data_IF_829042061839
#
_entry.id   IF_829042061839
#
_cell.length_a   1.000
_cell.length_b   1.000
_cell.length_c   1.000
_cell.angle_alpha   90.00
_cell.angle_beta   90.00
_cell.angle_gamma   90.00
#
_symmetry.space_group_name_H-M   'P 1'
#
loop_
_entity.id
_entity.type
_entity.pdbx_description
1 polymer ?
#
# COMPACT_ATOMS: atom_id res chain seq x y z
N UNK A 1 -12.20 -5.08 48.03
CA UNK A 1 -12.81 -5.15 46.19
C UNK A 1 -12.13 -4.80 45.50
N UNK A 2 -11.33 -4.88 45.20
CA UNK A 2 -10.21 -4.81 43.34
C UNK A 2 -10.02 -6.18 42.52
N UNK A 3 -10.27 -5.56 41.70
CA UNK A 3 -10.33 -6.95 40.05
C UNK A 3 -8.30 -6.67 39.98
N UNK A 4 -8.32 -7.94 39.97
CA UNK A 4 -7.09 -8.27 39.81
C UNK A 4 -6.14 -7.88 37.83
N UNK A 5 -5.16 -7.42 37.96
CA UNK A 5 -4.69 -7.12 36.67
C UNK A 5 -4.10 -8.37 36.08
N UNK A 6 -4.57 -8.94 34.63
CA UNK A 6 -4.06 -9.65 34.38
C UNK A 6 -2.73 -9.43 32.90
N UNK A 7 -1.48 -9.57 32.99
CA UNK A 7 -0.36 -9.58 32.38
C UNK A 7 -0.22 -10.53 31.65
N UNK A 8 -0.85 -10.76 30.20
CA UNK A 8 -0.49 -11.91 29.10
C UNK A 8 1.14 -11.58 28.70
N UNK A 9 1.62 -12.47 29.20
CA UNK A 9 3.11 -12.88 28.75
C UNK A 9 2.87 -13.96 27.67
N UNK A 10 2.96 -13.75 26.67
CA UNK A 10 2.73 -14.88 25.08
C UNK A 10 4.58 -15.65 25.14
N UNK A 11 4.72 -16.29 25.85
CA UNK A 11 5.15 -17.63 25.99
C UNK A 11 5.51 -18.68 24.43
N UNK A 12 6.39 -18.07 23.50
CA UNK A 12 6.33 -18.86 22.41
C UNK A 12 7.33 -20.26 23.06
N UNK A 13 6.89 -21.52 23.24
CA UNK A 13 7.54 -22.39 22.87
C UNK A 13 7.69 -23.04 21.59
N UNK A 14 8.91 -22.76 20.73
CA UNK A 14 9.43 -23.31 20.00
C UNK A 14 9.65 -24.50 19.94
N UNK A 15 9.70 -25.27 19.40
CA UNK A 15 10.25 -27.31 19.18
C UNK A 15 11.29 -26.92 17.76
N UNK A 16 12.09 -27.57 18.14
CA UNK A 16 13.41 -27.59 17.13
C UNK A 16 13.19 -28.85 16.32
N UNK A 17 12.85 -28.51 14.80
CA UNK A 17 13.43 -29.80 14.17
C UNK A 17 13.19 -28.94 12.57
N UNK A 18 14.17 -28.18 12.01
CA UNK A 18 14.67 -28.01 10.80
C UNK A 18 16.13 -27.42 10.73
N UNK A 19 16.60 -28.02 9.43
CA UNK A 19 18.29 -27.81 9.05
C UNK A 19 19.05 -26.68 9.35
N UNK A 20 20.00 -26.35 9.41
CA UNK A 20 21.01 -25.03 9.77
C UNK A 20 20.56 -24.45 8.72
N UNK A 21 20.36 -24.83 7.52
CA UNK A 21 20.47 -23.94 6.26
C UNK A 21 19.27 -22.87 5.91
N UNK A 22 17.88 -23.21 6.44
CA UNK A 22 17.14 -22.35 6.25
C UNK A 22 17.41 -20.70 7.07
N UNK A 23 18.20 -20.62 7.79
CA UNK A 23 17.79 -19.43 8.50
C UNK A 23 19.25 -18.18 8.48
N UNK A 24 19.72 -18.20 6.79
CA UNK A 24 20.28 -17.27 6.24
C UNK A 24 19.49 -16.84 5.65
N UNK A 25 18.74 -15.09 5.98
CA UNK A 25 18.42 -14.28 5.21
C UNK A 25 19.24 -14.26 3.72
N UNK A 26 18.22 -14.49 3.13
CA UNK A 26 19.05 -14.47 1.64
C UNK A 26 20.05 -13.20 1.51
N UNK A 27 21.46 -13.21 0.66
CA UNK A 27 22.05 -12.31 0.18
C UNK A 27 21.09 -11.02 -0.37
N UNK A 28 20.92 -10.00 0.10
CA UNK A 28 20.58 -8.44 -0.35
C UNK A 28 20.72 -8.75 -1.77
N UNK A 29 20.26 -8.96 -2.53
CA UNK A 29 19.93 -8.85 -3.63
C UNK A 29 20.61 -7.39 -4.02
N UNK A 30 21.45 -6.50 -4.85
CA UNK A 30 21.93 -5.78 -4.54
C UNK A 30 21.16 -4.54 -5.38
N UNK A 31 20.69 -4.08 -5.61
CA UNK A 31 20.07 -2.70 -6.09
C UNK A 31 19.78 -3.05 -7.55
N UNK A 32 19.12 -3.72 -8.22
CA UNK A 32 18.74 -3.68 -9.81
C UNK A 32 17.74 -2.85 -10.14
N UNK A 33 18.35 -2.28 -10.89
CA UNK A 33 17.34 -0.55 -11.52
C UNK A 33 15.73 -1.36 -11.50
N UNK A 34 15.02 -1.44 -10.98
CA UNK A 34 13.68 -1.53 -11.05
C UNK A 34 13.04 -0.88 -11.77
N UNK A 35 12.50 -1.16 -12.68
CA UNK A 35 12.04 -0.34 -13.68
C UNK A 35 10.03 -0.35 -13.17
N UNK A 36 10.36 1.07 -12.61
CA UNK A 36 9.21 1.32 -11.62
C UNK A 36 8.15 2.39 -13.11
N UNK A 37 6.88 1.64 -13.73
CA UNK A 37 6.32 2.64 -14.38
C UNK A 37 5.50 3.45 -13.99
N UNK A 38 5.97 4.45 -14.08
CA UNK A 38 4.66 5.98 -13.42
C UNK A 38 3.54 5.91 -14.49
N UNK A 39 2.16 5.98 -13.64
CA UNK A 39 1.09 6.42 -14.29
C UNK A 39 -0.06 7.36 -13.30
N UNK A 40 -0.79 7.60 -13.92
CA UNK A 40 -1.93 8.15 -13.28
C UNK A 40 -2.91 7.87 -13.69
N UNK A 41 -4.04 8.13 -12.50
CA UNK A 41 -5.65 8.03 -12.37
C UNK A 41 -6.65 8.94 -12.25
N UNK A 42 -7.22 9.00 -12.65
CA UNK A 42 -8.46 10.00 -12.28
C UNK A 42 -9.35 9.37 -11.08
N UNK A 43 -9.02 9.72 -10.06
CA UNK A 43 -9.60 9.68 -8.74
C UNK A 43 -10.78 10.30 -8.44
N UNK A 44 -12.29 9.94 -8.15
CA UNK A 44 -13.46 10.35 -7.76
C UNK A 44 -13.69 10.36 -6.05
N UNK A 45 -13.56 10.80 -5.53
CA UNK A 45 -13.55 10.41 -3.98
C UNK A 45 -15.15 10.52 -3.67
N UNK A 46 -15.47 9.51 -2.41
CA UNK A 46 -17.04 9.25 -2.25
C UNK A 46 -17.55 10.38 -1.88
N UNK A 47 -17.15 11.51 -1.85
CA UNK A 47 -17.87 12.72 -1.67
C UNK A 47 -18.11 14.01 -2.81
N UNK A 48 -19.66 14.00 -3.13
CA UNK A 48 -19.91 14.81 -4.56
C UNK A 48 -19.57 16.15 -4.41
N UNK A 49 -18.68 16.52 -2.95
CA UNK A 49 -18.09 17.85 -3.03
C UNK A 49 -16.96 18.38 -3.35
N UNK A 50 -15.98 17.01 -3.65
CA UNK A 50 -14.75 16.83 -3.72
C UNK A 50 -14.21 16.98 -5.23
N UNK A 51 -13.62 17.55 -5.77
CA UNK A 51 -13.17 17.80 -7.33
C UNK A 51 -12.16 16.32 -7.55
N UNK A 52 -12.90 15.94 -8.59
CA UNK A 52 -11.53 14.70 -9.11
C UNK A 52 -10.38 15.19 -9.24
N UNK A 53 -9.35 14.66 -9.52
CA UNK A 53 -7.96 14.95 -9.54
C UNK A 53 -6.94 13.45 -9.91
N UNK A 54 -5.94 13.96 -10.32
CA UNK A 54 -5.24 12.94 -11.32
C UNK A 54 -4.35 12.53 -9.49
N UNK A 55 -3.96 11.07 -9.51
CA UNK A 55 -3.50 10.52 -8.61
C UNK A 55 -2.30 9.81 -8.90
N UNK A 56 -1.16 10.23 -8.72
CA UNK A 56 -0.27 9.76 -9.63
C UNK A 56 0.18 7.90 -8.78
N UNK A 57 0.37 6.96 -9.13
CA UNK A 57 1.24 5.57 -8.85
C UNK A 57 2.43 5.29 -9.44
N UNK A 58 2.79 4.23 -9.13
CA UNK A 58 3.86 3.43 -9.60
C UNK A 58 3.53 1.98 -9.84
N UNK A 59 3.48 1.33 -10.47
CA UNK A 59 3.28 -0.06 -11.06
C UNK A 59 3.78 -1.13 -11.49
N UNK A 60 4.58 -2.20 -10.85
CA UNK A 60 5.59 -3.19 -12.08
C UNK A 60 4.67 -4.66 -12.08
N UNK A 61 4.93 -5.14 -13.07
CA UNK A 61 3.89 -6.40 -13.20
C UNK A 61 5.17 -7.76 -14.04
N UNK A 62 6.85 -7.18 -13.74
CA UNK A 62 7.26 -8.23 -14.56
C UNK A 62 7.42 -9.55 -13.65
N UNK A 63 6.85 -9.75 -12.60
CA UNK A 63 7.03 -11.36 -11.71
C UNK A 63 5.45 -11.70 -11.42
N UNK A 64 4.74 -10.36 -12.24
CA UNK A 64 2.90 -10.78 -11.99
C UNK A 64 2.51 -11.89 -12.92
N UNK A 65 1.82 -12.96 -11.75
CA UNK A 65 1.68 -14.48 -12.70
C UNK A 65 0.47 -14.15 -13.08
N UNK A 66 -0.44 -13.34 -13.50
CA UNK A 66 -1.57 -13.00 -14.36
C UNK A 66 -2.93 -13.36 -12.99
N UNK A 67 -4.09 -13.62 -13.72
CA UNK A 67 -5.20 -13.65 -12.88
C UNK A 67 -6.03 -14.51 -13.47
N UNK A 68 -5.23 -15.45 -13.53
CA UNK A 68 -5.73 -16.95 -14.45
C UNK A 68 -6.11 -17.94 -12.95
N UNK A 69 -7.62 -18.38 -13.33
CA UNK A 69 -8.53 -19.05 -12.45
C UNK A 69 -7.82 -19.63 -11.59
N UNK A 70 -6.70 -20.75 -12.14
CA UNK A 70 -6.18 -21.58 -11.57
C UNK A 70 -4.77 -20.56 -10.51
N UNK A 71 -4.35 -19.87 -11.05
CA UNK A 71 -3.08 -19.56 -9.91
C UNK A 71 -3.42 -17.72 -10.44
N UNK A 72 -4.35 -17.26 -9.12
CA UNK A 72 -4.21 -16.11 -9.53
C UNK A 72 -3.20 -15.35 -8.40
N UNK A 73 -2.63 -14.37 -9.29
CA UNK A 73 -1.21 -13.52 -9.05
C UNK A 73 -1.83 -12.78 -7.96
N UNK A 74 -1.21 -12.24 -6.55
CA UNK A 74 -1.57 -11.42 -5.63
C UNK A 74 -0.95 -9.77 -6.12
N UNK A 75 -2.08 -8.82 -5.94
CA UNK A 75 -1.59 -7.81 -5.93
C UNK A 75 -0.77 -7.09 -4.30
N UNK A 76 0.38 -6.48 -4.40
CA UNK A 76 1.09 -5.78 -3.30
C UNK A 76 0.60 -4.29 -3.48
N UNK A 77 -0.12 -3.89 -2.46
CA UNK A 77 -0.28 -2.15 -2.68
C UNK A 77 0.25 -1.46 -1.30
N UNK A 78 1.66 -0.60 -1.45
CA UNK A 78 2.10 -0.50 -0.85
C UNK A 78 1.20 1.19 -0.23
N UNK A 79 0.78 1.07 0.81
CA UNK A 79 0.31 2.35 1.63
C UNK A 79 0.69 3.62 1.62
N UNK A 80 1.38 4.09 0.61
CA UNK A 80 2.26 5.42 0.92
C UNK A 80 1.71 6.41 2.04
N UNK A 81 3.15 6.98 2.56
CA UNK A 81 3.32 8.05 3.67
C UNK A 81 3.42 9.07 2.93
N UNK A 82 3.95 10.17 3.75
CA UNK A 82 3.93 11.75 4.13
C UNK A 82 4.86 12.24 3.04
N UNK A 83 5.36 12.11 1.16
CA UNK A 83 6.48 12.23 0.81
C UNK A 83 6.05 11.55 -0.56
N UNK A 84 7.37 11.49 -1.14
CA UNK A 84 7.69 10.89 -2.27
C UNK A 84 7.87 9.55 -2.88
N UNK A 85 7.19 9.13 -3.61
CA UNK A 85 6.78 7.84 -3.67
C UNK A 85 7.87 6.90 -4.35
N UNK A 86 8.62 7.72 -5.26
CA UNK A 86 9.91 6.86 -5.64
C UNK A 86 10.84 6.92 -4.39
N UNK A 87 11.16 7.46 -3.63
CA UNK A 87 11.58 7.18 -2.38
C UNK A 87 10.90 6.12 -2.01
N UNK A 88 9.97 6.18 -1.46
CA UNK A 88 8.89 4.53 -0.62
C UNK A 88 9.34 3.92 -1.50
N UNK A 89 9.09 3.50 -2.84
CA UNK A 89 9.81 2.23 -3.61
C UNK A 89 10.85 2.36 -3.83
N UNK A 90 12.07 3.41 -3.48
CA UNK A 90 13.22 2.46 -3.51
C UNK A 90 14.13 2.39 -2.26
N UNK A 91 13.32 2.64 -0.93
CA UNK A 91 14.00 2.20 0.53
C UNK A 91 12.74 1.13 1.09
N UNK A 92 11.72 0.61 0.41
CA UNK A 92 11.01 -0.48 0.52
C UNK A 92 11.24 -1.54 0.26
N UNK A 93 12.77 -2.42 0.28
CA UNK A 93 13.11 -3.66 -0.36
C UNK A 93 12.39 -5.21 -0.14
N UNK A 94 11.57 -5.05 1.00
CA UNK A 94 10.64 -6.47 1.66
C UNK A 94 9.90 -6.58 0.42
N UNK A 95 9.10 -5.57 -0.04
CA UNK A 95 8.01 -5.60 -0.83
C UNK A 95 8.60 -6.23 -2.06
N UNK A 96 10.06 -5.97 -2.63
CA UNK A 96 10.38 -6.46 -3.92
C UNK A 96 10.94 -7.42 -3.77
N UNK A 97 11.45 -7.87 -2.65
CA UNK A 97 11.85 -9.41 -2.72
C UNK A 97 11.01 -10.62 -2.63
N UNK A 98 9.80 -10.21 -1.93
CA UNK A 98 8.22 -10.85 -1.95
C UNK A 98 7.92 -11.09 -3.35
N UNK A 99 8.07 -10.01 -4.10
CA UNK A 99 6.92 -10.14 -5.28
C UNK A 99 7.40 -11.54 -6.15
N UNK A 100 8.73 -11.28 -6.53
CA UNK A 100 8.89 -12.61 -7.39
C UNK A 100 8.41 -14.12 -6.73
N UNK A 101 8.84 -14.28 -5.50
CA UNK A 101 8.13 -15.21 -4.75
C UNK A 101 6.44 -15.65 -4.64
N UNK A 102 5.78 -14.74 -4.79
CA UNK A 102 4.34 -14.81 -4.71
C UNK A 102 3.71 -14.62 -6.38
N UNK A 103 4.60 -14.14 -7.05
CA UNK A 103 3.81 -13.68 -8.59
C UNK A 103 3.24 -12.55 -8.38
N UNK A 104 3.92 -11.50 -7.47
CA UNK A 104 2.70 -9.98 -7.29
C UNK A 104 3.36 -9.39 -8.36
N UNK A 105 2.21 -8.74 -8.39
CA UNK A 105 1.87 -7.30 -9.32
C UNK A 105 2.58 -6.47 -7.93
N UNK A 106 2.84 -5.21 -8.09
CA UNK A 106 3.28 -4.50 -7.41
C UNK A 106 2.66 -3.22 -7.36
N UNK A 107 2.60 -1.87 -6.42
CA UNK A 107 1.36 -1.07 -6.91
C UNK A 107 1.96 -0.12 -5.82
N UNK A 108 2.31 1.15 -5.65
CA UNK A 108 2.77 2.51 -5.26
C UNK A 108 1.69 3.35 -5.44
N UNK A 109 0.32 3.64 -4.54
CA UNK A 109 -0.06 5.06 -5.00
C UNK A 109 0.71 5.86 -4.53
N UNK A 110 0.49 7.08 -5.19
CA UNK A 110 0.68 8.39 -4.10
C UNK A 110 -0.21 9.06 -3.29
N UNK A 111 0.27 9.29 -1.98
CA UNK A 111 -0.60 9.72 -1.05
C UNK A 111 -1.29 10.99 -1.66
N UNK A 112 -2.50 11.57 -1.59
CA UNK A 112 -3.04 12.70 -1.67
C UNK A 112 -2.33 13.61 -0.86
N UNK A 113 -2.33 14.94 -1.27
CA UNK A 113 -1.74 16.01 -1.35
C UNK A 113 0.15 16.16 -1.39
N UNK A 114 0.48 15.22 -1.86
CA UNK A 114 1.62 14.45 -1.90
C UNK A 114 2.28 14.35 -3.39
N UNK A 115 3.63 14.71 -3.45
CA UNK A 115 4.11 14.86 -4.73
C UNK A 115 3.76 15.45 -5.74
N UNK A 116 3.06 14.93 -7.13
CA UNK A 116 2.22 14.74 -8.00
C UNK A 116 0.64 15.08 -7.90
N UNK A 117 0.13 14.16 -7.45
CA UNK A 117 -1.26 13.80 -6.41
C UNK A 117 -2.03 15.31 -5.81
N UNK A 118 -2.09 16.44 -6.03
CA UNK A 118 -2.61 17.27 -5.93
C UNK A 118 -4.14 17.36 -5.89
N UNK A 119 -4.84 17.14 -4.77
CA UNK A 119 -6.43 17.68 -5.27
C UNK A 119 -6.41 19.08 -5.51
N UNK A 120 -7.67 19.59 -6.15
CA UNK A 120 -8.04 21.30 -6.59
C UNK A 120 -6.52 21.50 -7.66
N UNK A 121 -5.89 20.50 -7.87
CA UNK A 121 -4.69 20.79 -9.28
C UNK A 121 -3.74 21.55 -8.52
N UNK A 122 -3.24 22.10 -7.90
CA UNK A 122 -1.84 22.74 -7.47
C UNK A 122 -1.58 22.73 -5.33
N UNK A 123 -0.57 22.16 -5.36
CA UNK A 123 -0.17 22.51 -4.02
C UNK A 123 -0.69 23.85 -3.66
N UNK A 124 -0.51 24.91 -4.26
CA UNK A 124 -0.98 26.37 -3.78
C UNK A 124 -2.52 26.01 -3.56
N UNK A 125 -3.52 25.89 -4.79
CA UNK A 125 -4.73 25.85 -3.90
C UNK A 125 -5.30 24.54 -3.23
N UNK A 126 -4.24 23.24 -3.26
CA UNK A 126 -4.79 22.50 -2.05
C UNK A 126 -4.18 22.51 -0.28
N UNK A 127 -3.21 23.75 -0.16
CA UNK A 127 -3.10 24.10 0.87
C UNK A 127 -3.69 25.63 1.49
N UNK A 128 -4.50 26.18 0.32
CA UNK A 128 -4.66 27.42 0.32
C UNK A 128 -5.50 27.94 1.92
N UNK A 129 -6.27 27.15 2.62
CA UNK A 129 -7.30 27.23 3.49
C UNK A 129 -7.51 25.70 4.38
N UNK A 130 -8.38 26.07 5.75
CA UNK A 130 -8.99 24.57 6.35
C UNK A 130 -9.83 23.77 5.48
N UNK A 131 -10.11 24.27 4.45
CA UNK A 131 -11.90 23.81 3.86
C UNK A 131 -10.71 22.77 2.84
N UNK A 132 -10.29 23.48 1.86
CA UNK A 132 -9.37 22.48 1.43
C UNK A 132 -8.18 21.81 1.65
N UNK A 133 -7.71 22.00 2.74
CA UNK A 133 -6.87 20.99 3.71
C UNK A 133 -7.50 20.14 4.70
N UNK A 134 -9.00 19.91 4.71
CA UNK A 134 -10.28 19.05 5.32
C UNK A 134 -9.95 18.14 4.57
N UNK A 135 -9.55 17.49 4.21
CA UNK A 135 -8.94 16.03 2.82
C UNK A 135 -8.07 15.82 3.03
N UNK A 136 -7.02 16.18 3.73
CA UNK A 136 -5.36 15.53 4.22
C UNK A 136 -6.13 14.73 5.33
N UNK A 137 -6.99 13.40 4.84
CA UNK A 137 -7.44 12.76 6.09
C UNK A 137 -6.49 10.99 5.85
N UNK A 138 -6.47 10.23 6.74
CA UNK A 138 -6.12 8.44 6.95
C UNK A 138 -7.42 8.10 5.66
N UNK A 139 -8.32 8.45 6.52
CA UNK A 139 -9.82 7.79 5.70
C UNK A 139 -10.10 7.95 4.44
N UNK A 140 -9.58 9.20 3.74
CA UNK A 140 -9.78 9.66 2.64
C UNK A 140 -8.84 9.11 1.76
N UNK A 141 -7.40 9.09 2.12
CA UNK A 141 -6.13 8.67 1.27
C UNK A 141 -6.29 6.82 1.26
N UNK A 142 -7.27 5.94 2.25
CA UNK A 142 -7.77 4.89 1.78
C UNK A 142 -8.69 4.61 1.05
N UNK A 143 -9.73 5.68 0.70
CA UNK A 143 -10.93 5.67 -0.04
C UNK A 143 -10.34 5.39 -1.50
N UNK A 144 -9.27 6.85 -1.93
CA UNK A 144 -8.42 6.60 -2.80
C UNK A 144 -7.70 5.26 -3.34
N UNK A 145 -7.21 4.70 -2.52
CA UNK A 145 -6.51 3.69 -2.70
C UNK A 145 -7.32 2.64 -2.73
N UNK A 146 -8.21 2.37 -2.90
CA UNK A 146 -9.56 1.35 -2.58
C UNK A 146 -10.36 1.20 -4.24
N UNK A 147 -10.27 3.02 -4.16
CA UNK A 147 -11.01 3.05 -5.79
C UNK A 147 -9.78 2.69 -6.87
N UNK A 148 -8.72 3.44 -6.51
CA UNK A 148 -7.85 2.78 -7.73
C UNK A 148 -7.53 1.57 -7.97
N UNK A 149 -7.40 0.54 -7.01
CA UNK A 149 -7.14 -0.78 -7.03
C UNK A 149 -8.65 -1.32 -7.69
N UNK A 150 -9.67 -0.78 -7.39
CA UNK A 150 -10.58 -1.46 -7.99
C UNK A 150 -10.66 -1.16 -9.82
N UNK A 151 -10.79 0.62 -9.96
CA UNK A 151 -10.73 0.47 -10.88
C UNK A 151 -9.29 -0.17 -11.93
N UNK A 152 -8.15 -0.45 -11.32
CA UNK A 152 -7.02 -1.14 -11.77
C UNK A 152 -7.23 -2.58 -12.04
N UNK A 153 -8.27 -3.41 -11.11
CA UNK A 153 -8.52 -4.93 -11.24
C UNK A 153 -9.23 -4.91 -11.99
N UNK A 154 -10.30 -3.84 -12.71
CA UNK A 154 -11.21 -4.01 -13.86
C UNK A 154 -10.81 -3.91 -14.83
N UNK A 155 -9.43 -3.25 -15.03
CA UNK A 155 -8.87 -2.60 -16.21
C UNK A 155 -8.34 -3.59 -16.55
N UNK A 156 -7.86 -4.53 -15.84
CA UNK A 156 -6.66 -5.44 -16.03
C UNK A 156 -7.66 -6.96 -16.23
N UNK A 157 -8.94 -6.92 -15.92
CA UNK A 157 -9.32 -8.12 -15.80
C UNK A 157 -8.98 -8.82 -14.19
N UNK A 158 -8.58 -8.16 -13.68
CA UNK A 158 -7.78 -9.32 -12.57
C UNK A 158 -8.76 -8.64 -11.13
N UNK A 159 -10.24 -8.82 -11.36
CA UNK A 159 -11.26 -8.88 -10.26
C UNK A 159 -11.02 -9.46 -9.07
N UNK A 160 -10.47 -11.02 -9.53
CA UNK A 160 -10.27 -12.40 -8.28
C UNK A 160 -9.05 -11.79 -7.59
N UNK A 161 -8.40 -11.26 -8.41
CA UNK A 161 -7.00 -11.28 -7.49
C UNK A 161 -7.18 -11.02 -5.92
N UNK A 162 -6.22 -11.37 -4.93
CA UNK A 162 -6.00 -11.01 -3.81
C UNK A 162 -5.39 -9.73 -3.85
N UNK A 163 -5.36 -8.77 -2.66
CA UNK A 163 -4.91 -7.46 -2.16
C UNK A 163 -4.06 -7.46 -1.01
N UNK A 164 -2.75 -7.47 -1.16
CA UNK A 164 -2.48 -7.64 0.52
C UNK A 164 -1.50 -6.39 0.39
N UNK A 165 -2.04 -5.59 1.81
CA UNK A 165 -1.77 -4.53 2.07
C UNK A 165 -0.22 -3.95 2.86
N UNK A 166 0.49 -3.56 2.19
CA UNK A 166 1.66 -3.31 2.98
C UNK A 166 1.85 -1.62 3.63
N UNK A 167 2.68 -1.36 4.59
CA UNK A 167 2.74 -0.01 4.75
C UNK A 167 3.49 0.17 6.37
N UNK A 168 4.78 1.04 6.13
CA UNK A 168 5.29 1.65 7.66
C UNK A 168 4.75 2.90 8.46
N UNK A 169 5.47 2.88 9.42
CA UNK A 169 5.11 4.18 10.10
C UNK A 169 4.05 4.75 10.12
N UNK A 170 3.06 5.90 9.58
CA UNK A 170 1.94 6.39 9.11
C UNK A 170 1.04 5.33 8.38
N UNK A 171 1.80 5.10 6.80
CA UNK A 171 1.54 4.13 6.05
C UNK A 171 1.18 3.08 6.82
N UNK A 172 1.33 2.11 7.34
CA UNK A 172 1.24 1.20 8.36
C UNK A 172 0.01 1.52 9.50
N UNK A 173 -0.27 2.39 10.24
CA UNK A 173 -0.83 2.86 11.11
C UNK A 173 -2.44 3.38 10.21
N UNK A 174 -2.31 3.60 9.33
CA UNK A 174 -3.45 3.93 8.01
C UNK A 174 -4.19 2.34 8.21
N UNK A 175 -3.40 1.55 7.65
CA UNK A 175 -4.35 -0.04 7.67
C UNK A 175 -5.12 -0.02 8.54
N UNK A 176 -4.07 -0.17 10.34
CA UNK A 176 -5.07 -0.62 10.98
C UNK A 176 -5.59 -0.01 12.08
N UNK A 177 -5.84 1.46 11.67
CA UNK A 177 -6.98 2.52 12.54
C UNK A 177 -7.98 2.49 11.57
N UNK A 178 -8.22 1.68 10.44
CA UNK A 178 -9.56 1.02 9.67
C UNK A 178 -9.87 -0.05 9.96
N UNK A 179 -9.16 -1.08 10.84
CA UNK A 179 -9.67 -2.36 11.30
C UNK A 179 -10.29 -2.12 12.99
N UNK A 180 -9.84 -1.44 13.49
CA UNK A 180 -10.29 -1.29 14.70
C UNK A 180 -11.54 -0.17 15.16
N UNK A 181 -11.75 0.20 14.02
CA UNK A 181 -13.62 0.92 14.54
C UNK A 181 -14.23 0.20 13.85
N UNK A 182 -14.48 -1.05 13.60
CA UNK A 182 -15.36 -2.47 13.33
C UNK A 182 -15.60 -3.08 14.76
N UNK A 183 -15.25 -3.20 15.79
CA UNK A 183 -15.41 -3.80 17.05
C UNK A 183 -16.60 -2.95 17.35
#
# INVERSE_FOLDING_TARGET
MAKPFFLFFLLIICLPSSTPESRRPPPFLGKSPRLLKAQNILVQPNFNDLPKFQQHYLINSDHWVGADPNRLGPIFLYCSNEGDIEWFATNTDFVWELAPRFGAMVIFPEHRYYGESMPYGSQKEAYKNASTLAYLTAEQALVDYALLITDLKRNLSTEASPVILFGGSYGGSKIFSNNFNKS
#
